data_IF_069470308514
#
_entry.id   IF_069470308514
#
_cell.length_a   1.000
_cell.length_b   1.000
_cell.length_c   1.000
_cell.angle_alpha   90.00
_cell.angle_beta   90.00
_cell.angle_gamma   90.00
#
_symmetry.space_group_name_H-M   'P 1'
#
loop_
_entity.id
_entity.type
_entity.pdbx_description
1 polymer ?
#
# COMPACT_ATOMS: atom_id res chain seq x y z
N UNK A 1 1.72 -28.15 -21.58
CA UNK A 1 1.84 -26.56 -22.37
C UNK A 1 0.98 -25.80 -22.04
N UNK A 2 0.23 -24.86 -20.96
CA UNK A 2 -0.81 -23.96 -20.99
C UNK A 2 -0.05 -22.74 -21.19
N UNK A 3 0.20 -22.18 -22.28
CA UNK A 3 0.27 -20.65 -22.75
C UNK A 3 -0.45 -19.58 -22.15
N UNK A 4 -1.87 -20.15 -21.75
CA UNK A 4 -2.46 -19.19 -20.93
C UNK A 4 -2.72 -18.93 -19.51
N UNK A 5 -2.36 -17.85 -18.49
CA UNK A 5 -2.74 -18.02 -17.35
C UNK A 5 -4.71 -18.54 -17.86
N UNK A 6 -4.54 -19.48 -16.39
CA UNK A 6 -6.43 -20.04 -16.31
C UNK A 6 -7.23 -18.64 -16.30
N UNK A 7 -8.07 -18.68 -16.93
CA UNK A 7 -8.76 -17.44 -17.35
C UNK A 7 -8.69 -16.94 -15.93
N UNK A 8 -8.50 -15.70 -15.57
CA UNK A 8 -8.86 -15.20 -14.27
C UNK A 8 -10.85 -14.33 -13.89
N UNK A 9 -11.23 -15.18 -14.13
CA UNK A 9 -12.89 -14.97 -14.41
C UNK A 9 -12.95 -14.15 -13.17
N UNK A 10 -12.98 -12.60 -13.42
CA UNK A 10 -14.16 -11.85 -13.10
C UNK A 10 -15.06 -12.14 -11.79
N UNK A 11 -15.37 -11.84 -10.63
CA UNK A 11 -16.57 -12.10 -9.65
C UNK A 11 -17.69 -11.93 -10.28
N UNK A 12 -18.11 -12.05 -11.20
CA UNK A 12 -19.28 -11.20 -12.06
C UNK A 12 -20.51 -12.10 -11.17
N UNK A 13 -21.76 -11.62 -11.09
CA UNK A 13 -22.88 -12.12 -10.72
C UNK A 13 -23.25 -14.07 -11.47
N UNK A 14 -23.37 -13.91 -12.29
CA UNK A 14 -23.24 -15.16 -13.22
C UNK A 14 -22.05 -15.92 -12.86
N UNK A 15 -21.06 -15.52 -13.02
CA UNK A 15 -19.60 -16.17 -12.19
C UNK A 15 -20.13 -17.00 -11.28
N UNK A 16 -20.71 -16.36 -10.29
CA UNK A 16 -20.48 -16.81 -8.40
C UNK A 16 -22.20 -17.30 -8.08
N UNK A 17 -23.02 -17.49 -9.44
CA UNK A 17 -24.42 -17.61 -9.05
C UNK A 17 -25.18 -15.96 -8.17
N UNK A 18 -24.45 -15.26 -7.76
CA UNK A 18 -24.81 -14.25 -7.10
C UNK A 18 -25.97 -13.79 -7.22
N UNK A 19 -26.70 -12.96 -6.03
CA UNK A 19 -27.57 -12.05 -6.66
C UNK A 19 -27.25 -10.50 -6.64
N UNK A 20 -27.75 -9.54 -7.56
CA UNK A 20 -27.17 -8.23 -7.35
C UNK A 20 -27.52 -8.50 -5.76
N UNK A 21 -26.57 -7.38 -4.69
CA UNK A 21 -26.74 -6.59 -4.05
C UNK A 21 -28.24 -5.73 -3.67
N UNK A 22 -29.00 -5.67 -2.56
CA UNK A 22 -29.88 -4.88 -2.21
C UNK A 22 -29.05 -3.33 -2.13
N UNK A 23 -30.22 -2.39 -2.53
CA UNK A 23 -29.10 -0.75 -2.17
C UNK A 23 -29.58 -0.57 -0.59
N UNK A 24 -30.26 -1.32 0.02
CA UNK A 24 -30.48 -1.27 1.73
C UNK A 24 -29.20 -2.01 2.37
N UNK A 25 -28.88 -2.56 1.49
CA UNK A 25 -27.68 -3.43 2.43
C UNK A 25 -26.75 -2.68 3.34
N UNK A 26 -27.02 -3.45 4.59
CA UNK A 26 -25.83 -2.52 5.54
C UNK A 26 -24.34 -3.16 5.81
N UNK A 27 -23.61 -2.18 4.25
CA UNK A 27 -22.08 -2.89 4.25
C UNK A 27 -21.25 -2.71 5.35
N UNK A 28 -21.55 -1.85 6.18
CA UNK A 28 -20.40 -1.58 7.22
C UNK A 28 -20.80 -3.04 7.96
N UNK A 29 -21.24 -3.64 8.66
CA UNK A 29 -22.17 -4.75 8.99
C UNK A 29 -21.43 -5.62 8.81
N UNK A 30 -21.99 -5.88 7.18
CA UNK A 30 -21.15 -7.47 6.53
C UNK A 30 -19.55 -7.29 6.24
N UNK A 31 -18.93 -6.44 6.27
CA UNK A 31 -17.56 -6.11 5.98
C UNK A 31 -17.20 -6.47 7.23
N UNK A 32 -18.05 -6.04 8.81
CA UNK A 32 -17.03 -6.25 10.21
C UNK A 32 -17.54 -7.86 10.38
N UNK A 33 -18.69 -8.07 9.96
CA UNK A 33 -18.85 -9.73 10.55
C UNK A 33 -17.72 -10.86 10.17
N UNK A 34 -17.75 -10.66 8.54
CA UNK A 34 -16.57 -10.90 7.85
C UNK A 34 -15.14 -10.77 8.41
N UNK A 35 -14.98 -9.32 8.84
CA UNK A 35 -13.17 -9.10 9.12
C UNK A 35 -13.10 -9.39 10.71
N UNK A 36 -14.07 -9.84 11.28
CA UNK A 36 -13.74 -10.60 12.74
C UNK A 36 -13.81 -12.10 12.53
N UNK A 37 -14.40 -12.44 12.14
CA UNK A 37 -13.87 -14.50 11.15
C UNK A 37 -12.94 -14.08 10.81
N UNK A 38 -12.71 -13.55 9.82
CA UNK A 38 -11.11 -13.54 9.23
C UNK A 38 -9.92 -13.14 10.39
N UNK A 39 -10.28 -12.14 11.25
CA UNK A 39 -9.04 -11.58 11.97
C UNK A 39 -9.04 -12.66 13.33
N UNK A 40 -9.73 -13.94 13.45
CA UNK A 40 -9.95 -14.61 14.62
C UNK A 40 -9.18 -16.16 13.89
N UNK A 41 -9.58 -16.10 12.69
CA UNK A 41 -9.04 -17.45 12.02
C UNK A 41 -7.26 -16.92 11.68
N UNK A 42 -7.16 -15.70 11.58
CA UNK A 42 -5.53 -15.32 11.29
C UNK A 42 -4.94 -15.17 12.50
N UNK A 43 -5.34 -14.53 13.24
CA UNK A 43 -4.72 -14.73 14.78
C UNK A 43 -4.67 -16.04 15.41
N UNK A 44 -5.51 -16.71 15.32
CA UNK A 44 -5.32 -17.97 16.00
C UNK A 44 -4.59 -19.31 15.11
N UNK A 45 -4.46 -18.75 13.95
CA UNK A 45 -3.04 -19.60 13.40
C UNK A 45 -4.17 -20.80 12.27
N UNK A 46 -5.47 -20.65 11.91
CA UNK A 46 -6.41 -21.80 11.71
C UNK A 46 -6.56 -21.40 9.89
N UNK A 47 -5.36 -22.05 9.32
CA UNK A 47 -5.73 -21.42 7.75
C UNK A 47 -7.12 -22.00 7.17
N UNK A 48 -7.32 -23.48 7.51
CA UNK A 48 -8.29 -24.12 6.90
C UNK A 48 -9.74 -23.09 7.04
N UNK A 49 -10.08 -22.44 8.45
CA UNK A 49 -10.92 -21.79 8.89
C UNK A 49 -11.16 -20.44 7.77
N UNK A 50 -10.05 -19.99 7.81
CA UNK A 50 -9.48 -18.33 7.23
C UNK A 50 -9.53 -18.91 5.40
N UNK A 51 -9.48 -19.54 5.08
CA UNK A 51 -9.70 -20.04 3.50
C UNK A 51 -11.32 -20.02 3.31
N UNK A 52 -12.12 -21.09 4.20
CA UNK A 52 -13.82 -20.69 4.42
C UNK A 52 -14.39 -19.55 3.62
N UNK A 53 -13.59 -18.32 3.83
CA UNK A 53 -14.16 -16.99 3.84
C UNK A 53 -13.92 -16.55 2.47
N UNK A 54 -13.19 -17.61 2.11
CA UNK A 54 -12.94 -16.96 0.32
C UNK A 54 -13.48 -17.49 -0.62
N UNK A 55 -14.24 -16.95 -1.70
CA UNK A 55 -14.36 -17.67 -3.17
C UNK A 55 -13.30 -18.41 -3.76
N UNK A 56 -13.70 -19.78 -4.59
CA UNK A 56 -12.70 -20.48 -4.80
C UNK A 56 -11.76 -19.82 -6.00
N UNK A 57 -11.75 -19.04 -6.96
CA UNK A 57 -11.03 -18.72 -7.60
C UNK A 57 -10.00 -17.05 -7.15
N UNK A 58 -9.90 -17.32 -5.45
CA UNK A 58 -9.56 -15.86 -5.02
C UNK A 58 -8.19 -15.57 -4.81
N UNK A 59 -7.77 -14.17 -4.77
CA UNK A 59 -6.32 -13.47 -5.14
C UNK A 59 -5.94 -13.08 -3.85
N UNK A 60 -4.81 -13.60 -3.02
CA UNK A 60 -4.09 -13.04 -1.79
C UNK A 60 -2.89 -12.52 -2.45
N UNK A 61 -2.57 -10.93 -2.22
CA UNK A 61 -1.32 -10.59 -2.58
C UNK A 61 -0.29 -9.64 -0.98
N UNK A 62 0.72 -10.66 -1.22
CA UNK A 62 1.63 -10.37 -0.39
C UNK A 62 2.83 -9.41 -0.61
N UNK A 63 2.93 -8.27 0.06
CA UNK A 63 3.91 -7.12 -0.33
C UNK A 63 4.75 -7.16 0.93
N UNK A 64 5.46 -7.97 1.05
CA UNK A 64 6.80 -8.24 2.14
C UNK A 64 5.93 -8.51 3.46
N UNK A 65 4.72 -8.67 3.79
CA UNK A 65 3.87 -8.11 5.45
C UNK A 65 4.31 -9.87 5.77
N UNK A 66 4.24 -10.78 5.25
CA UNK A 66 3.97 -12.45 5.28
C UNK A 66 5.00 -13.03 5.07
N UNK A 67 5.74 -13.02 4.13
CA UNK A 67 6.36 -13.99 3.28
C UNK A 67 8.12 -12.89 2.78
N UNK A 68 7.87 -11.88 3.31
CA UNK A 68 9.30 -10.94 3.00
C UNK A 68 9.78 -10.56 1.67
N UNK A 69 8.80 -11.09 0.29
CA UNK A 69 8.98 -11.18 -1.19
C UNK A 69 7.79 -10.44 -1.47
N UNK A 70 7.22 -10.14 -2.61
CA UNK A 70 6.26 -9.59 -3.42
C UNK A 70 5.59 -11.39 -4.20
N UNK A 71 4.50 -11.47 -3.16
CA UNK A 71 4.04 -12.63 -3.65
C UNK A 71 2.38 -12.51 -3.94
N UNK A 72 1.84 -13.54 -4.96
CA UNK A 72 0.21 -13.57 -5.20
C UNK A 72 0.03 -14.67 -5.65
N UNK A 73 -0.67 -15.42 -4.30
CA UNK A 73 -1.34 -16.85 -4.45
C UNK A 73 -2.34 -16.62 -5.08
N UNK A 74 -3.11 -17.51 -6.00
CA UNK A 74 -4.14 -17.46 -6.51
C UNK A 74 -4.67 -18.81 -6.14
N UNK A 75 -6.16 -18.61 -5.83
CA UNK A 75 -7.05 -20.29 -5.74
C UNK A 75 -6.72 -20.20 -3.93
N UNK A 76 -7.76 -21.00 -2.85
CA UNK A 76 -8.34 -21.57 -1.77
C UNK A 76 -6.94 -22.22 -1.55
N UNK A 77 -6.43 -23.42 -2.56
CA UNK A 77 -5.72 -24.59 -1.86
C UNK A 77 -4.17 -23.61 -1.64
N UNK A 78 -3.95 -22.47 -2.45
CA UNK A 78 -2.43 -22.22 -2.49
C UNK A 78 -2.58 -20.91 -1.71
N UNK A 79 -3.90 -20.31 -1.07
CA UNK A 79 -3.98 -19.23 0.07
C UNK A 79 -3.72 -19.91 1.21
N UNK A 80 -4.36 -21.61 1.55
CA UNK A 80 -4.45 -22.29 2.63
C UNK A 80 -2.88 -22.40 3.13
N UNK A 81 -1.55 -23.16 1.75
CA UNK A 81 -0.73 -23.67 1.99
C UNK A 81 -0.18 -22.21 2.73
N UNK A 82 -0.25 -20.83 1.99
CA UNK A 82 0.55 -19.80 2.13
C UNK A 82 0.07 -19.53 3.61
N UNK A 83 -1.12 -19.57 4.43
CA UNK A 83 -1.29 -19.25 5.47
C UNK A 83 -1.11 -20.06 6.25
N UNK A 84 -0.74 -21.78 6.12
CA UNK A 84 -0.23 -22.64 7.05
C UNK A 84 1.55 -22.42 7.30
N UNK A 85 2.09 -22.02 6.41
CA UNK A 85 3.82 -21.96 6.18
C UNK A 85 3.85 -20.51 6.83
N UNK A 86 3.03 -19.55 6.77
CA UNK A 86 3.46 -17.74 7.49
C UNK A 86 2.92 -17.71 8.49
N UNK A 87 1.48 -17.97 9.08
CA UNK A 87 0.63 -17.40 10.14
C UNK A 87 1.67 -17.37 11.24
N UNK A 88 2.13 -18.89 11.68
CA UNK A 88 3.03 -19.02 12.84
C UNK A 88 4.28 -18.07 12.97
N UNK A 89 4.70 -17.80 11.94
CA UNK A 89 6.13 -17.12 11.84
C UNK A 89 5.75 -15.63 12.16
N UNK A 90 4.37 -15.27 11.14
CA UNK A 90 4.45 -13.64 10.88
C UNK A 90 3.42 -13.28 12.17
N UNK A 91 3.08 -14.28 13.15
CA UNK A 91 2.37 -13.35 14.02
C UNK A 91 1.36 -12.22 14.05
N UNK A 92 0.42 -12.00 13.00
CA UNK A 92 0.02 -11.35 12.90
C UNK A 92 -1.06 -10.62 14.25
N UNK A 93 -1.61 -9.44 14.42
CA UNK A 93 -1.72 -9.01 15.91
C UNK A 93 -2.64 -7.76 15.42
N UNK A 94 -3.50 -7.38 16.49
CA UNK A 94 -3.76 -6.03 16.67
C UNK A 94 -4.58 -5.90 15.45
N UNK A 95 -5.22 -6.95 14.85
CA UNK A 95 -5.59 -6.39 13.34
C UNK A 95 -7.13 -6.01 13.54
N UNK A 96 -6.94 -4.50 13.00
CA UNK A 96 -8.75 -3.43 12.94
C UNK A 96 -9.00 -2.78 11.98
N UNK A 97 -10.16 -2.99 11.57
CA UNK A 97 -11.06 -2.35 10.42
C UNK A 97 -10.86 -1.13 10.65
N UNK A 98 -11.19 -0.45 9.21
CA UNK A 98 -11.13 1.50 9.45
C UNK A 98 -12.58 1.20 9.10
N UNK A 99 -13.58 1.24 9.28
CA UNK A 99 -14.78 1.02 9.15
C UNK A 99 -15.50 2.50 8.43
N UNK A 100 -14.39 3.50 8.10
CA UNK A 100 -14.85 4.49 7.38
C UNK A 100 -14.55 4.51 6.40
N UNK A 101 -13.72 3.31 6.13
CA UNK A 101 -12.92 3.29 4.52
C UNK A 101 -13.63 2.09 3.35
N UNK A 102 -14.84 1.18 4.81
CA UNK A 102 -15.91 0.51 4.16
C UNK A 102 -16.48 1.29 2.59
N UNK A 103 -16.75 0.54 1.42
CA UNK A 103 -17.49 1.05 0.55
C UNK A 103 -18.31 -0.29 -0.47
N UNK A 104 -19.55 -0.15 -0.84
CA UNK A 104 -20.15 -0.95 -1.47
C UNK A 104 -19.91 -0.42 -3.10
N UNK A 105 -18.82 -0.66 -3.94
CA UNK A 105 -18.26 -0.73 -5.64
C UNK A 105 -19.45 -1.22 -6.36
N UNK A 106 -20.00 -0.65 -7.41
CA UNK A 106 -20.83 -1.04 -8.13
C UNK A 106 -19.83 -0.40 -9.68
N UNK A 107 -18.80 -0.87 -10.38
CA UNK A 107 -18.23 -0.61 -11.44
C UNK A 107 -19.01 -0.95 -12.52
N UNK A 108 -19.78 -2.25 -12.58
CA UNK A 108 -20.67 -2.78 -13.84
C UNK A 108 -21.79 -3.35 -13.67
N UNK A 109 -22.67 -3.15 -14.35
CA UNK A 109 -24.04 -3.71 -13.72
C UNK A 109 -24.02 -5.11 -13.56
N UNK A 110 -23.16 -5.89 -13.79
CA UNK A 110 -23.01 -7.20 -13.83
C UNK A 110 -21.93 -7.54 -12.12
N UNK A 111 -21.37 -6.59 -11.72
CA UNK A 111 -19.98 -6.66 -11.09
C UNK A 111 -20.23 -5.90 -9.49
N UNK A 112 -20.57 -6.61 -8.57
CA UNK A 112 -20.27 -5.39 -7.38
C UNK A 112 -19.52 -6.48 -6.22
N UNK A 113 -18.94 -5.51 -5.65
CA UNK A 113 -18.25 -5.75 -4.16
C UNK A 113 -18.01 -4.91 -3.34
N UNK A 114 -18.22 -5.52 -1.84
CA UNK A 114 -17.02 -4.52 -0.81
C UNK A 114 -16.37 -4.18 -0.21
N UNK A 115 -15.67 -3.31 -0.61
CA UNK A 115 -14.49 -2.68 -0.71
C UNK A 115 -14.03 -2.12 1.05
N UNK A 116 -12.89 -2.55 2.03
CA UNK A 116 -12.64 -2.41 2.73
C UNK A 116 -11.15 -2.60 2.94
N UNK A 117 -10.58 -1.54 3.96
CA UNK A 117 -9.12 -1.64 4.68
C UNK A 117 -9.25 -1.84 6.40
N UNK A 118 -7.89 -2.46 6.52
CA UNK A 118 -7.71 -2.83 7.43
C UNK A 118 -6.20 -2.75 8.47
N UNK A 119 -5.65 -2.40 9.65
CA UNK A 119 -4.34 -2.61 10.06
C UNK A 119 -4.34 -3.39 10.38
N UNK A 120 -2.78 -4.12 10.99
CA UNK A 120 -2.31 -5.26 11.59
C UNK A 120 -0.82 -4.70 11.75
N UNK A 121 -0.53 -5.55 12.94
CA UNK A 121 1.15 -5.63 13.00
C UNK A 121 1.70 -7.27 13.19
N UNK A 122 2.65 -7.37 12.86
CA UNK A 122 3.64 -8.50 12.80
C UNK A 122 4.49 -8.24 13.59
N UNK A 123 5.65 -9.35 13.72
CA UNK A 123 6.72 -9.55 14.71
C UNK A 123 7.75 -8.78 14.46
N UNK A 124 7.59 -8.30 12.76
CA UNK A 124 8.79 -7.08 12.50
C UNK A 124 8.70 -5.92 12.26
N UNK A 125 7.01 -5.78 12.30
CA UNK A 125 6.64 -4.35 11.93
C UNK A 125 5.04 -3.79 11.82
N UNK A 126 4.51 -3.11 11.23
CA UNK A 126 3.28 -2.70 11.26
C UNK A 126 2.91 -3.00 9.77
N UNK A 127 1.70 -3.08 9.24
CA UNK A 127 1.40 -2.86 7.90
C UNK A 127 0.01 -2.30 8.04
N UNK A 128 -0.57 -2.76 6.94
CA UNK A 128 -2.06 -2.61 5.77
C UNK A 128 -2.48 -3.71 5.19
N UNK A 129 -3.96 -3.86 5.14
CA UNK A 129 -4.34 -4.68 4.10
C UNK A 129 -5.56 -4.54 3.70
N UNK A 130 -6.45 -4.70 2.51
CA UNK A 130 -7.63 -4.33 2.21
C UNK A 130 -8.02 -5.45 1.39
N UNK A 131 -8.95 -5.24 1.58
CA UNK A 131 -9.74 -6.50 1.08
C UNK A 131 -11.29 -6.39 0.16
N UNK A 132 -11.73 -7.76 -0.61
CA UNK A 132 -13.04 -7.21 -1.77
C UNK A 132 -13.58 -8.66 -1.45
N UNK A 133 -15.19 -7.97 -0.70
CA UNK A 133 -15.62 -9.17 -0.99
C UNK A 133 -16.93 -9.18 -1.75
N UNK A 134 -16.93 -10.07 -2.63
CA UNK A 134 -18.19 -10.20 -3.26
C UNK A 134 -19.37 -10.86 -2.98
N UNK A 135 -20.66 -10.69 -3.65
CA UNK A 135 -21.35 -11.56 -3.14
C UNK A 135 -21.63 -12.99 -3.72
N UNK A 136 -21.74 -13.82 -2.80
CA UNK A 136 -22.16 -15.58 -3.63
C UNK A 136 -23.66 -16.18 -3.66
N UNK A 137 -24.09 -16.96 -3.93
CA UNK A 137 -25.32 -17.77 -4.04
C UNK A 137 -25.52 -17.87 -2.22
N UNK A 138 -26.70 -17.52 -2.49
CA UNK A 138 -27.31 -17.23 -1.13
C UNK A 138 -27.83 -16.01 -0.27
N UNK A 139 -26.92 -14.96 -0.83
CA UNK A 139 -26.68 -13.64 -0.65
C UNK A 139 -25.88 -13.39 0.57
N UNK A 140 -24.88 -14.30 1.04
CA UNK A 140 -23.67 -14.58 1.43
C UNK A 140 -22.65 -13.47 1.19
N UNK A 141 -21.40 -13.47 1.55
CA UNK A 141 -20.23 -12.27 0.88
C UNK A 141 -18.97 -13.28 1.45
N UNK A 142 -17.89 -13.01 0.17
CA UNK A 142 -17.11 -13.93 0.34
C UNK A 142 -15.40 -13.22 -0.56
N UNK A 143 -14.71 -12.92 0.46
CA UNK A 143 -13.28 -12.25 -0.18
C UNK A 143 -13.05 -12.69 -1.40
N UNK A 144 -12.97 -11.98 -2.18
CA UNK A 144 -12.12 -12.75 -3.70
C UNK A 144 -10.26 -11.78 -4.02
N UNK A 145 -10.52 -10.47 -3.21
CA UNK A 145 -8.92 -10.35 -3.28
C UNK A 145 -8.68 -10.01 -1.34
N UNK A 146 -8.03 -10.49 -1.11
CA UNK A 146 -7.25 -10.06 -0.09
C UNK A 146 -5.72 -9.24 -0.12
N UNK A 147 -5.17 -8.11 -0.19
CA UNK A 147 -3.96 -7.51 -0.41
C UNK A 147 -3.33 -7.05 0.70
N UNK A 148 -2.37 -8.18 1.66
CA UNK A 148 -1.43 -7.45 3.00
C UNK A 148 -0.12 -6.79 2.34
N UNK A 149 -0.15 -5.52 3.12
CA UNK A 149 1.36 -4.68 2.41
C UNK A 149 2.25 -4.48 4.44
N UNK A 150 3.29 -4.38 4.15
CA UNK A 150 4.11 -4.05 5.63
C UNK A 150 4.55 -2.34 4.89
N UNK A 151 4.15 -1.29 6.32
CA UNK A 151 4.22 -0.17 6.11
C UNK A 151 5.71 0.21 6.73
N UNK A 152 5.68 -0.45 7.73
CA UNK A 152 6.43 0.33 8.73
C UNK A 152 7.77 -0.75 9.48
N UNK A 153 9.08 -0.61 9.81
CA UNK A 153 9.80 -2.08 10.24
C UNK A 153 9.58 -1.39 11.80
N UNK A 154 9.39 -2.21 12.63
CA UNK A 154 9.82 -2.23 14.33
C UNK A 154 10.77 -1.71 14.61
N UNK A 155 11.33 -1.09 15.18
CA UNK A 155 12.28 -0.14 15.91
C UNK A 155 13.13 0.58 14.76
N UNK A 156 12.88 0.77 13.47
CA UNK A 156 12.84 1.59 12.73
C UNK A 156 12.66 2.64 11.80
N UNK A 157 11.69 3.29 12.91
CA UNK A 157 11.08 5.06 12.33
C UNK A 157 11.60 5.60 11.44
N UNK A 158 11.20 5.72 10.34
CA UNK A 158 11.42 7.34 9.84
C UNK A 158 11.72 8.58 9.98
N UNK A 159 13.10 8.62 10.23
CA UNK A 159 13.60 10.57 10.43
C UNK A 159 12.48 11.55 9.97
N UNK A 160 11.32 11.75 10.59
CA UNK A 160 10.43 12.85 9.40
C UNK A 160 9.60 13.31 10.78
N UNK A 161 9.27 14.43 10.03
CA UNK A 161 8.33 15.41 11.36
C UNK A 161 8.81 15.52 11.97
N UNK A 162 8.21 15.03 13.44
CA UNK A 162 8.66 15.24 14.85
C UNK A 162 10.07 14.51 15.60
N UNK A 163 10.24 13.44 14.38
CA UNK A 163 11.68 12.22 14.78
C UNK A 163 12.95 13.64 13.84
N UNK A 164 12.48 14.44 13.24
CA UNK A 164 13.57 15.27 12.39
C UNK A 164 14.58 15.57 12.91
N UNK A 165 15.43 15.98 13.18
CA UNK A 165 16.70 16.56 13.35
C UNK A 165 16.55 17.94 13.73
N UNK A 166 15.79 18.34 15.16
CA UNK A 166 15.67 19.89 15.30
C UNK A 166 16.49 21.11 15.04
N UNK A 167 17.45 20.45 14.88
CA UNK A 167 18.83 21.53 14.87
C UNK A 167 19.18 22.31 13.22
N UNK A 168 18.80 23.64 13.71
CA UNK A 168 18.92 24.56 11.94
C UNK A 168 20.18 24.66 11.91
N UNK A 169 20.39 24.09 10.57
CA UNK A 169 22.00 24.25 10.20
C UNK A 169 21.64 25.14 9.51
N UNK A 170 22.77 26.36 9.76
CA UNK A 170 23.18 27.36 9.30
C UNK A 170 24.07 27.43 8.49
N UNK A 171 23.96 27.68 6.61
CA UNK A 171 24.18 27.67 5.84
C UNK A 171 25.54 27.12 5.35
N UNK A 172 26.87 27.48 6.56
CA UNK A 172 27.90 26.29 6.12
C UNK A 172 28.09 25.33 6.87
N UNK A 173 26.89 25.05 8.21
CA UNK A 173 27.54 23.95 8.71
C UNK A 173 26.75 22.83 7.70
N UNK A 174 25.50 23.21 6.88
CA UNK A 174 24.91 22.44 6.28
C UNK A 174 26.08 22.03 5.29
N UNK A 175 26.37 23.47 4.40
CA UNK A 175 27.22 22.69 3.34
C UNK A 175 28.86 21.60 3.50
N UNK A 176 29.11 21.85 4.74
CA UNK A 176 29.99 21.17 5.14
C UNK A 176 29.12 19.58 5.86
N UNK A 177 28.76 19.83 6.56
CA UNK A 177 27.93 18.47 6.40
C UNK A 177 27.60 17.57 5.66
N UNK A 178 26.66 18.39 4.25
CA UNK A 178 26.37 17.88 3.03
C UNK A 178 28.05 17.27 1.96
N UNK A 179 29.20 18.10 2.20
CA UNK A 179 30.14 17.42 1.64
C UNK A 179 30.59 16.67 2.19
N UNK A 180 31.06 15.81 3.74
CA UNK A 180 31.37 14.90 4.53
C UNK A 180 30.38 13.63 3.68
N UNK A 181 28.99 14.38 3.99
CA UNK A 181 27.77 12.81 3.58
C UNK A 181 28.41 12.56 2.45
N UNK A 182 28.48 13.13 1.11
CA UNK A 182 28.73 12.87 -0.25
C UNK A 182 30.21 12.17 -0.54
N UNK A 183 31.23 12.65 0.21
CA UNK A 183 32.45 12.32 -0.06
C UNK A 183 32.91 11.15 0.85
N UNK A 184 31.89 10.85 1.47
CA UNK A 184 31.88 9.51 2.65
C UNK A 184 33.58 9.05 3.49
N UNK A 185 34.16 10.63 4.03
CA UNK A 185 34.95 10.66 4.78
C UNK A 185 35.47 9.85 5.98
N UNK A 186 34.06 9.48 6.61
CA UNK A 186 34.37 9.33 7.83
C UNK A 186 33.99 7.82 8.04
N UNK A 187 33.33 7.22 6.89
CA UNK A 187 32.70 5.52 7.13
C UNK A 187 32.59 5.42 5.23
N UNK A 188 32.64 4.04 4.75
CA UNK A 188 32.07 3.67 3.78
C UNK A 188 30.24 3.58 3.57
N UNK A 189 29.98 3.55 2.67
CA UNK A 189 28.24 3.67 2.06
C UNK A 189 28.00 2.03 2.31
N UNK A 190 26.85 2.09 3.34
CA UNK A 190 26.17 0.87 3.42
C UNK A 190 25.71 0.28 2.08
N UNK A 191 24.97 0.82 1.37
CA UNK A 191 24.46 1.32 0.29
C UNK A 191 24.83 2.10 -1.03
N UNK A 192 25.19 1.39 -2.19
CA UNK A 192 25.03 1.86 -3.63
C UNK A 192 24.00 1.61 -4.47
N UNK A 193 23.73 2.73 -4.57
CA UNK A 193 22.68 3.08 -5.49
C UNK A 193 23.19 3.42 -7.68
N UNK A 194 23.20 2.84 -8.56
CA UNK A 194 23.89 2.72 -9.47
C UNK A 194 22.54 3.50 -9.98
N UNK A 195 22.61 4.82 -10.36
CA UNK A 195 21.69 5.24 -11.55
C UNK A 195 20.87 6.69 -10.37
N UNK A 196 21.53 7.90 -11.07
CA UNK A 196 20.96 9.05 -10.15
C UNK A 196 19.37 9.34 -11.03
N UNK A 197 18.74 8.61 -11.85
CA UNK A 197 17.24 8.74 -12.44
C UNK A 197 15.90 8.73 -11.14
N UNK A 198 14.90 8.85 -11.54
CA UNK A 198 13.59 8.89 -11.03
C UNK A 198 13.43 8.08 -9.79
N UNK A 199 13.75 6.79 -10.25
CA UNK A 199 13.78 5.85 -9.15
C UNK A 199 14.89 5.56 -7.93
N UNK A 200 16.31 5.84 -8.78
CA UNK A 200 17.27 5.60 -8.13
C UNK A 200 17.32 6.72 -6.97
N UNK A 201 16.94 8.23 -7.13
CA UNK A 201 16.69 9.08 -6.09
C UNK A 201 15.54 9.06 -4.93
N UNK A 202 14.24 8.51 -5.80
CA UNK A 202 13.61 8.20 -4.54
C UNK A 202 14.17 6.86 -3.52
N UNK A 203 14.56 6.05 -3.94
CA UNK A 203 15.24 4.94 -3.15
C UNK A 203 16.42 5.86 -2.02
N UNK A 204 17.21 6.45 -2.38
CA UNK A 204 18.35 7.63 -2.04
C UNK A 204 17.12 7.93 -0.84
N UNK A 205 16.78 8.42 -1.09
CA UNK A 205 15.87 9.59 0.04
C UNK A 205 14.78 8.90 0.84
N UNK A 206 14.66 7.71 0.48
CA UNK A 206 13.84 6.62 1.81
C UNK A 206 14.58 6.38 2.25
N UNK A 207 16.03 5.17 1.55
CA UNK A 207 16.72 5.02 2.67
C UNK A 207 17.74 6.04 3.75
N UNK A 208 17.83 7.38 2.85
CA UNK A 208 18.09 8.87 4.25
C UNK A 208 17.38 8.83 5.14
N UNK A 209 16.23 8.85 4.85
CA UNK A 209 15.01 9.42 6.02
C UNK A 209 15.44 8.10 7.04
N UNK A 210 15.46 6.70 6.61
CA UNK A 210 16.12 5.99 7.34
C UNK A 210 17.11 6.07 8.02
N UNK A 211 17.88 6.53 7.89
CA UNK A 211 19.33 7.01 8.34
C UNK A 211 20.49 5.67 7.90
N UNK A 212 19.59 5.05 6.37
CA UNK A 212 20.82 4.36 6.22
C UNK A 212 22.06 5.14 5.04
N UNK A 213 23.41 4.97 4.98
CA UNK A 213 24.36 5.46 4.63
C UNK A 213 24.30 4.96 3.00
N UNK A 214 23.70 6.12 2.29
CA UNK A 214 23.78 5.71 0.70
C UNK A 214 24.45 6.62 -0.06
N UNK A 215 25.04 6.12 -1.08
CA UNK A 215 25.77 6.27 -2.75
C UNK A 215 24.80 6.65 -2.83
N UNK A 216 24.94 7.58 -4.04
CA UNK A 216 24.23 7.37 -5.75
C UNK A 216 25.24 7.52 -6.30
N UNK A 217 25.49 6.92 -7.34
CA UNK A 217 26.02 6.85 -8.18
C UNK A 217 25.71 7.20 -10.18
N UNK A 218 25.68 8.34 -10.65
CA UNK A 218 25.04 8.72 -11.47
C UNK A 218 26.31 8.79 -12.94
N UNK A 219 26.08 8.31 -13.83
CA UNK A 219 26.96 8.70 -15.51
C UNK A 219 26.88 9.78 -16.19
N UNK A 220 25.21 10.57 -15.70
CA UNK A 220 25.18 11.82 -16.49
C UNK A 220 25.73 13.05 -15.45
N UNK A 221 26.11 13.87 -16.24
CA UNK A 221 26.99 15.29 -15.35
C UNK A 221 25.74 15.54 -14.02
N UNK A 222 24.58 16.00 -14.45
CA UNK A 222 23.39 16.74 -13.91
C UNK A 222 22.32 15.90 -13.63
N UNK A 223 21.81 15.93 -12.47
CA UNK A 223 20.72 15.01 -11.94
C UNK A 223 19.23 15.39 -12.85
N UNK A 224 18.35 14.66 -13.81
CA UNK A 224 17.73 14.78 -14.89
C UNK A 224 18.64 15.16 -16.00
N UNK A 225 19.19 15.02 -16.62
CA UNK A 225 19.91 14.75 -17.53
C UNK A 225 19.12 13.11 -17.96
N UNK A 226 19.32 12.25 -17.88
CA UNK A 226 18.29 11.43 -18.44
C UNK A 226 17.21 11.87 -18.91
N UNK A 227 16.44 12.98 -18.72
CA UNK A 227 15.14 13.51 -19.08
C UNK A 227 15.70 14.06 -19.95
N UNK A 228 16.39 15.53 -20.29
CA UNK A 228 17.09 16.31 -20.89
C UNK A 228 17.33 15.83 -22.37
N UNK A 229 18.08 14.94 -22.12
CA UNK A 229 18.48 13.87 -23.45
C UNK A 229 17.72 13.14 -24.10
N UNK A 230 16.75 13.38 -23.64
CA UNK A 230 15.54 12.75 -24.32
C UNK A 230 14.86 13.57 -25.86
N UNK A 231 14.28 12.90 -26.89
CA UNK A 231 13.92 13.25 -27.95
C UNK A 231 13.03 14.41 -27.88
N UNK A 232 13.42 15.61 -28.59
CA UNK A 232 12.28 16.76 -28.41
C UNK A 232 11.07 17.18 -28.31
N UNK A 233 10.41 15.93 -29.15
CA UNK A 233 8.37 15.91 -28.62
C UNK A 233 8.95 15.14 -27.41
N UNK A 234 9.01 14.52 -26.46
CA UNK A 234 8.82 14.25 -25.50
C UNK A 234 8.19 15.30 -24.21
N UNK A 235 6.82 14.52 -24.35
CA UNK A 235 6.01 15.18 -22.96
C UNK A 235 5.01 13.80 -22.19
N UNK A 236 5.13 14.23 -20.93
CA UNK A 236 4.46 12.87 -19.89
C UNK A 236 2.96 12.86 -20.59
N UNK A 237 2.29 12.15 -20.03
CA UNK A 237 0.34 11.81 -20.11
C UNK A 237 -0.07 12.67 -18.76
N UNK A 238 0.96 12.67 -17.98
CA UNK A 238 0.21 12.89 -16.84
C UNK A 238 0.39 14.56 -16.52
N UNK A 239 -0.67 15.30 -16.19
CA UNK A 239 -0.30 16.62 -15.38
C UNK A 239 0.29 16.79 -14.28
N UNK A 240 1.07 18.13 -14.49
CA UNK A 240 2.38 18.28 -13.14
C UNK A 240 1.63 17.96 -11.93
N UNK A 241 0.11 18.06 -12.16
CA UNK A 241 -0.21 18.49 -10.37
C UNK A 241 -0.97 17.07 -10.16
N UNK A 242 -1.00 16.09 -10.41
CA UNK A 242 -2.03 14.93 -9.95
C UNK A 242 -1.22 14.10 -8.58
N UNK A 243 0.47 14.61 -8.32
CA UNK A 243 0.69 13.75 -6.81
C UNK A 243 0.37 14.36 -5.51
N UNK A 244 -0.75 15.17 -4.94
CA UNK A 244 -1.42 15.56 -3.68
C UNK A 244 -2.54 14.99 -4.14
N UNK A 245 -3.16 13.39 -3.78
CA UNK A 245 -4.15 13.13 -2.82
C UNK A 245 -4.20 13.11 -1.92
N UNK A 246 -4.09 14.14 -1.39
CA UNK A 246 -4.79 14.96 0.06
C UNK A 246 -6.49 15.42 -0.26
N UNK A 247 -7.11 14.88 1.23
CA UNK A 247 -8.53 14.49 0.66
C UNK A 247 -9.43 15.90 0.16
N UNK A 248 -9.73 15.93 -1.12
CA UNK A 248 -10.43 16.99 -1.80
C UNK A 248 -12.07 17.59 -0.82
N UNK A 249 -12.51 16.98 0.34
CA UNK A 249 -13.28 17.07 0.53
C UNK A 249 -12.92 19.00 1.43
N UNK A 250 -12.27 19.57 1.49
CA UNK A 250 -12.36 20.89 2.42
C UNK A 250 -12.04 22.01 1.09
N UNK A 251 -12.32 21.38 -0.34
CA UNK A 251 -11.32 22.96 -1.10
C UNK A 251 -13.45 22.69 -1.93
N UNK A 252 -13.52 23.59 -1.40
CA UNK A 252 -15.00 24.19 -2.34
C UNK A 252 -14.98 25.26 -3.36
N UNK A 253 -14.82 24.72 -4.85
CA UNK A 253 -14.56 25.84 -5.81
C UNK A 253 -15.90 26.49 -5.87
N UNK A 254 -15.76 27.81 -5.44
CA UNK A 254 -17.06 28.67 -6.28
C UNK A 254 -16.31 29.66 -7.30
N UNK A 255 -17.42 30.21 -7.73
CA UNK A 255 -17.24 31.35 -9.10
C UNK A 255 -16.29 32.55 -8.59
N UNK A 256 -16.01 32.69 -7.31
CA UNK A 256 -15.29 34.05 -6.89
C UNK A 256 -13.89 33.66 -6.37
N UNK A 257 -13.30 32.59 -6.49
CA UNK A 257 -11.92 32.00 -6.24
C UNK A 257 -11.80 31.28 -5.34
N UNK A 258 -10.66 30.74 -4.40
CA UNK A 258 -10.39 29.74 -3.71
C UNK A 258 -10.34 30.04 -2.61
N UNK A 259 -11.55 29.58 -1.45
CA UNK A 259 -11.04 29.66 -0.10
C UNK A 259 -11.01 28.57 0.40
N UNK A 260 -9.77 28.49 1.35
CA UNK A 260 -9.08 27.85 2.02
C UNK A 260 -10.12 28.23 3.72
N UNK A 261 -10.47 26.97 4.24
CA UNK A 261 -11.34 27.09 5.41
C UNK A 261 -10.08 27.52 6.36
N UNK A 262 -10.46 28.49 7.26
CA UNK A 262 -9.64 29.42 8.28
C UNK A 262 -9.04 27.69 9.34
N UNK A 263 -9.63 26.39 9.44
CA UNK A 263 -9.25 25.81 10.11
C UNK A 263 -8.24 24.59 9.81
N UNK A 264 -7.29 25.14 8.58
CA UNK A 264 -6.59 24.49 7.57
C UNK A 264 -4.56 25.26 8.16
N UNK A 265 -5.00 26.26 8.98
CA UNK A 265 -3.68 27.16 9.32
C UNK A 265 -2.90 26.53 10.65
N UNK A 266 -3.47 25.41 10.98
CA UNK A 266 -2.72 25.55 12.58
C UNK A 266 -1.18 23.98 12.03
N UNK A 267 -1.13 23.63 11.03
CA UNK A 267 -0.23 22.93 10.66
C UNK A 267 1.20 23.13 9.87
N UNK A 268 1.20 24.45 10.28
CA UNK A 268 2.42 25.01 9.32
C UNK A 268 3.48 25.81 10.58
N UNK A 269 3.72 25.40 12.13
CA UNK A 269 4.75 26.12 12.64
C UNK A 269 5.12 24.90 13.60
#
# INVERSE_FOLDING_TARGET
MSLYPPSSTLPTFDNLRAPQPPDDLDVSQVALEWFLTFSTAITSCKASDAVTLFVENSFWRDCLALTWDLRTFIGTEKIQTFLEDRLSVAKLSEMKLDESAVVLVRPYPDLAWISGTFTFKTEIGQGNGTFRLSPIEGGLFKAHTVFTNLIGLKGHPEVIGRLRNPVASHGLDWVEGRRKEVEFLDSDPTVLVIGGGHSGLETAARLKVLGVPTLVVEKDDRIGDVWRNRYGALCTHDPVCKSLSLNLNQIRLTSNGIRVSPHAVSAIS
#
